data_IF_199187793738
#
_entry.id   IF_199187793738
#
_cell.length_a   1.000
_cell.length_b   1.000
_cell.length_c   1.000
_cell.angle_alpha   90.00
_cell.angle_beta   90.00
_cell.angle_gamma   90.00
#
_symmetry.space_group_name_H-M   'P 1'
#
loop_
_entity.id
_entity.type
_entity.pdbx_description
1 polymer ?
#
# COMPACT_ATOMS: atom_id res chain seq x y z
N UNK A 1 -0.99 9.35 -16.25
CA UNK A 1 -2.00 8.06 -15.79
C UNK A 1 -2.19 7.12 -17.45
N UNK A 2 -2.19 5.79 -17.20
CA UNK A 2 -1.50 5.30 -18.51
C UNK A 2 -2.93 4.37 -18.53
N UNK A 3 -3.22 3.23 -19.82
CA UNK A 3 -4.81 3.27 -20.55
C UNK A 3 -5.23 2.33 -19.72
N UNK A 4 -4.98 1.78 -18.60
CA UNK A 4 -5.49 0.79 -17.66
C UNK A 4 -6.02 1.72 -16.18
N UNK A 5 -5.63 2.80 -16.10
CA UNK A 5 -5.74 3.80 -15.11
C UNK A 5 -7.45 4.76 -15.35
N UNK A 6 -7.13 5.18 -16.74
CA UNK A 6 -8.10 5.58 -17.68
C UNK A 6 -8.55 5.01 -17.44
N UNK A 7 -9.25 3.74 -17.74
CA UNK A 7 -10.26 2.93 -17.95
C UNK A 7 -11.05 3.13 -16.52
N UNK A 8 -10.05 2.45 -15.44
CA UNK A 8 -10.56 2.51 -14.33
C UNK A 8 -11.48 3.91 -13.85
N UNK A 9 -10.85 5.05 -14.20
CA UNK A 9 -11.62 6.14 -14.16
C UNK A 9 -12.94 5.94 -14.69
N UNK A 10 -12.65 5.40 -15.89
CA UNK A 10 -14.11 6.01 -16.48
C UNK A 10 -15.10 5.37 -15.58
N UNK A 11 -14.72 4.42 -15.45
CA UNK A 11 -15.62 2.81 -14.47
C UNK A 11 -15.81 3.28 -13.53
N UNK A 12 -15.47 4.14 -12.68
CA UNK A 12 -15.54 4.84 -11.63
C UNK A 12 -16.65 6.01 -11.99
N UNK A 13 -16.65 6.81 -13.27
CA UNK A 13 -17.87 7.38 -13.38
C UNK A 13 -19.00 6.48 -13.45
N UNK A 14 -18.66 5.69 -14.65
CA UNK A 14 -19.78 4.29 -14.84
C UNK A 14 -20.80 4.34 -13.80
N UNK A 15 -20.08 3.82 -12.61
CA UNK A 15 -20.59 3.76 -11.16
C UNK A 15 -21.34 4.79 -10.51
N UNK A 16 -20.73 5.42 -10.92
CA UNK A 16 -21.20 6.71 -10.15
C UNK A 16 -22.85 7.33 -11.17
N UNK A 17 -22.63 7.22 -12.25
CA UNK A 17 -23.96 7.31 -12.81
C UNK A 17 -24.77 5.82 -12.86
N UNK A 18 -24.63 4.38 -12.68
CA UNK A 18 -25.43 3.74 -12.12
C UNK A 18 -25.89 4.16 -10.78
N UNK A 19 -25.41 4.25 -10.29
CA UNK A 19 -25.61 4.74 -8.39
C UNK A 19 -26.35 5.87 -8.10
N UNK A 20 -26.25 6.92 -9.39
CA UNK A 20 -27.21 8.03 -9.43
C UNK A 20 -28.55 7.39 -9.92
N UNK A 21 -28.84 6.35 -10.74
CA UNK A 21 -30.17 6.07 -11.69
C UNK A 21 -30.84 5.35 -10.57
N UNK A 22 -30.30 4.30 -9.69
CA UNK A 22 -30.86 3.41 -8.76
C UNK A 22 -30.76 4.26 -7.53
N UNK A 23 -30.18 5.66 -7.09
CA UNK A 23 -30.59 6.21 -5.50
C UNK A 23 -30.11 7.77 -5.99
N UNK A 24 -31.43 8.07 -6.65
CA UNK A 24 -31.36 9.46 -6.85
C UNK A 24 -30.50 10.59 -5.83
N UNK A 25 -31.37 10.14 -4.56
CA UNK A 25 -30.50 10.85 -3.26
C UNK A 25 -29.36 10.95 -2.81
N UNK A 26 -28.41 9.64 -3.08
CA UNK A 26 -27.28 9.68 -2.98
C UNK A 26 -26.40 11.23 -3.67
N UNK A 27 -25.60 11.24 -2.85
CA UNK A 27 -24.39 12.25 -2.82
C UNK A 27 -22.75 11.59 -3.60
N UNK A 28 -22.93 12.44 -4.43
CA UNK A 28 -21.45 12.19 -5.59
C UNK A 28 -19.93 12.78 -4.62
N UNK A 29 -19.13 12.16 -4.02
CA UNK A 29 -17.99 12.09 -3.53
C UNK A 29 -16.52 12.19 -4.81
N UNK A 30 -15.80 11.09 -4.67
CA UNK A 30 -14.57 10.81 -5.62
C UNK A 30 -14.58 9.85 -5.89
N UNK A 31 -13.98 9.27 -7.58
CA UNK A 31 -13.86 8.62 -7.97
C UNK A 31 -12.45 7.73 -8.34
N UNK A 32 -11.19 8.23 -7.63
CA UNK A 32 -10.09 7.78 -8.33
C UNK A 32 -9.67 6.45 -8.61
N UNK A 33 -8.81 6.04 -9.48
CA UNK A 33 -8.47 4.91 -10.00
C UNK A 33 -7.56 4.75 -9.14
N UNK A 34 -6.88 3.33 -8.47
CA UNK A 34 -6.32 2.64 -7.43
C UNK A 34 -5.02 1.77 -8.35
N UNK A 35 -4.29 1.02 -7.63
CA UNK A 35 -3.30 0.48 -8.35
C UNK A 35 -3.79 -0.83 -8.64
N UNK A 36 -4.71 -1.66 -7.75
CA UNK A 36 -5.55 -2.57 -7.82
C UNK A 36 -7.41 -2.60 -8.07
N UNK A 37 -7.59 -1.35 -8.75
CA UNK A 37 -8.71 -1.04 -9.20
C UNK A 37 -9.32 0.46 -9.22
N UNK A 38 -10.63 0.78 -8.38
CA UNK A 38 -11.21 2.24 -8.48
C UNK A 38 -11.77 1.98 -7.74
N UNK A 39 -12.49 3.34 -6.46
CA UNK A 39 -13.38 3.20 -5.89
C UNK A 39 -14.40 4.38 -6.15
N UNK A 40 -15.42 4.67 -5.82
CA UNK A 40 -16.43 5.90 -5.72
C UNK A 40 -16.69 5.98 -4.17
N UNK A 41 -16.58 7.30 -3.58
CA UNK A 41 -17.32 7.67 -2.47
C UNK A 41 -18.65 8.54 -2.64
N UNK A 42 -20.06 7.72 -1.86
CA UNK A 42 -21.30 8.39 -2.05
C UNK A 42 -21.63 8.79 -0.44
N UNK A 43 -21.91 9.95 -0.39
CA UNK A 43 -22.84 10.44 0.93
C UNK A 43 -24.58 10.05 0.47
N UNK A 44 -25.18 9.86 1.51
CA UNK A 44 -26.39 9.52 1.92
C UNK A 44 -26.76 8.78 1.04
N UNK A 45 -25.85 7.31 0.77
CA UNK A 45 -26.22 6.14 0.35
C UNK A 45 -25.86 5.11 1.25
N UNK A 46 -27.20 4.20 1.19
CA UNK A 46 -26.88 2.80 2.23
C UNK A 46 -27.37 1.86 1.38
N UNK A 47 -26.11 1.30 0.74
CA UNK A 47 -26.31 -0.37 0.12
C UNK A 47 -25.09 -0.79 0.65
N UNK A 48 -25.47 -2.88 0.64
CA UNK A 48 -24.42 -3.43 1.31
C UNK A 48 -24.03 -4.30 -0.26
N UNK A 49 -22.79 -5.31 0.09
CA UNK A 49 -22.47 -6.34 -1.39
C UNK A 49 -23.48 -6.55 -1.84
N UNK A 50 -25.20 -6.92 -1.18
CA UNK A 50 -25.96 -7.69 -1.51
C UNK A 50 -26.83 -7.17 -2.65
N UNK A 51 -26.34 -5.85 -2.71
CA UNK A 51 -27.42 -4.63 -3.95
C UNK A 51 -26.20 -4.81 -5.52
N UNK A 52 -25.15 -5.19 -5.13
CA UNK A 52 -24.20 -4.98 -6.04
C UNK A 52 -24.26 -5.75 -7.54
N UNK A 53 -25.49 -7.07 -7.70
CA UNK A 53 -25.53 -7.28 -8.61
C UNK A 53 -26.60 -6.78 -9.40
N UNK A 54 -27.61 -5.36 -8.83
CA UNK A 54 -28.58 -5.15 -9.33
C UNK A 54 -27.39 -3.38 -9.39
N UNK A 55 -26.50 -3.24 -8.80
CA UNK A 55 -25.75 -2.13 -9.34
C UNK A 55 -24.97 -2.50 -10.62
N UNK A 56 -24.60 -3.83 -10.49
CA UNK A 56 -22.99 -4.06 -11.70
C UNK A 56 -23.98 -4.48 -13.22
N UNK A 57 -25.69 -4.78 -13.21
CA UNK A 57 -26.32 -4.90 -13.91
C UNK A 57 -27.04 -3.17 -14.80
N UNK A 58 -27.25 -2.08 -13.70
CA UNK A 58 -26.70 -0.98 -14.61
C UNK A 58 -26.04 -0.60 -14.56
N UNK A 59 -24.99 -0.78 -14.27
CA UNK A 59 -23.34 -0.15 -15.37
C UNK A 59 -23.26 -1.00 -16.24
N UNK A 60 -23.72 -2.67 -16.11
CA UNK A 60 -23.80 -3.36 -17.54
C UNK A 60 -24.59 -2.58 -18.60
N UNK A 61 -25.53 -2.19 -18.62
CA UNK A 61 -26.39 -1.54 -19.09
C UNK A 61 -26.27 -0.12 -19.79
N UNK A 62 -25.51 0.91 -18.99
CA UNK A 62 -24.80 2.35 -19.74
C UNK A 62 -23.44 1.39 -20.10
N UNK A 63 -22.67 0.75 -20.40
CA UNK A 63 -21.78 0.61 -20.86
C UNK A 63 -22.17 0.15 -22.31
N UNK A 64 -23.61 -0.71 -22.18
CA UNK A 64 -23.98 -1.09 -24.03
C UNK A 64 -24.75 0.08 -24.28
N UNK A 65 -25.25 1.23 -23.69
CA UNK A 65 -26.00 2.35 -24.29
C UNK A 65 -24.87 3.08 -25.18
N UNK A 66 -23.60 2.53 -24.93
CA UNK A 66 -22.23 3.33 -25.56
C UNK A 66 -21.94 4.61 -25.49
N UNK A 67 -22.42 5.54 -24.74
CA UNK A 67 -22.56 6.76 -24.60
C UNK A 67 -20.56 7.03 -24.42
N UNK A 68 -20.79 8.00 -25.56
CA UNK A 68 -18.93 9.26 -25.62
C UNK A 68 -19.51 9.92 -23.87
N UNK A 69 -17.74 9.69 -24.25
CA UNK A 69 -17.33 10.91 -22.77
C UNK A 69 -17.01 12.11 -23.58
N UNK A 70 -18.07 12.91 -22.63
CA UNK A 70 -17.52 14.52 -23.33
C UNK A 70 -17.16 15.25 -21.94
N UNK A 71 -15.98 16.15 -22.29
CA UNK A 71 -15.63 16.82 -21.77
C UNK A 71 -16.01 18.18 -21.86
N UNK A 72 -16.85 18.95 -21.28
CA UNK A 72 -16.94 20.45 -21.07
C UNK A 72 -16.21 21.00 -19.83
N UNK A 73 -15.93 22.39 -20.07
CA UNK A 73 -15.96 23.46 -19.22
C UNK A 73 -16.87 24.43 -19.10
N UNK A 74 -17.21 24.44 -18.12
CA UNK A 74 -18.45 25.45 -17.51
C UNK A 74 -17.26 26.56 -16.44
N UNK A 75 -18.33 27.84 -16.34
CA UNK A 75 -17.67 28.91 -15.47
C UNK A 75 -18.30 28.44 -14.04
N UNK A 76 -17.89 29.01 -13.28
CA UNK A 76 -18.37 29.06 -11.36
C UNK A 76 -19.48 28.94 -11.16
N UNK A 77 -20.20 30.16 -11.62
CA UNK A 77 -21.62 30.42 -11.39
C UNK A 77 -22.45 29.23 -11.96
N UNK A 78 -22.04 28.60 -13.15
CA UNK A 78 -22.58 27.40 -14.02
C UNK A 78 -22.64 25.75 -13.16
N UNK A 79 -20.92 25.91 -12.96
CA UNK A 79 -20.57 24.94 -12.27
C UNK A 79 -21.42 24.52 -10.56
N UNK A 80 -21.44 25.78 -9.58
CA UNK A 80 -22.24 26.08 -8.93
C UNK A 80 -23.64 25.43 -9.01
N UNK A 81 -24.33 26.33 -9.79
CA UNK A 81 -25.48 25.57 -10.35
C UNK A 81 -25.83 24.32 -10.64
N UNK A 82 -25.58 23.40 -11.25
CA UNK A 82 -25.30 22.40 -11.94
C UNK A 82 -24.95 21.43 -10.47
N UNK A 83 -24.11 21.65 -9.96
CA UNK A 83 -23.86 20.99 -8.36
C UNK A 83 -24.62 21.34 -7.33
N UNK A 84 -25.51 21.94 -7.33
CA UNK A 84 -26.24 22.77 -6.22
C UNK A 84 -27.17 21.45 -5.53
N UNK A 85 -26.96 20.37 -5.76
CA UNK A 85 -27.58 19.15 -4.98
C UNK A 85 -26.90 18.29 -4.37
N UNK A 86 -25.15 18.25 -4.71
CA UNK A 86 -24.07 17.76 -4.69
C UNK A 86 -23.37 18.24 -3.52
N UNK A 87 -23.19 18.31 -2.50
CA UNK A 87 -22.29 19.08 -1.19
C UNK A 87 -20.90 18.76 -1.47
N UNK A 88 -20.89 17.46 -1.80
CA UNK A 88 -19.10 17.59 -1.43
C UNK A 88 -18.56 18.08 -2.79
N UNK A 89 -18.94 17.52 -4.14
CA UNK A 89 -18.87 18.52 -5.61
C UNK A 89 -18.16 20.25 -5.21
N UNK A 90 -19.47 20.77 -4.63
CA UNK A 90 -19.59 21.94 -4.16
C UNK A 90 -17.89 22.40 -3.45
N UNK A 91 -17.71 21.29 -2.20
CA UNK A 91 -16.66 21.72 -1.79
C UNK A 91 -15.62 21.31 -2.48
N UNK A 92 -15.22 20.68 -3.38
CA UNK A 92 -14.14 20.31 -4.39
C UNK A 92 -13.98 21.18 -5.33
N UNK A 93 -15.27 22.09 -5.26
CA UNK A 93 -15.31 23.13 -6.28
C UNK A 93 -14.62 24.26 -5.74
N UNK A 94 -14.50 24.44 -4.64
CA UNK A 94 -13.64 25.74 -3.78
C UNK A 94 -12.43 25.55 -3.86
N UNK A 95 -11.72 24.61 -4.16
CA UNK A 95 -10.11 24.63 -4.16
C UNK A 95 -9.87 24.36 -5.36
N UNK A 96 -10.55 23.74 -6.59
CA UNK A 96 -10.76 24.47 -7.84
C UNK A 96 -9.76 25.88 -8.18
N UNK A 97 -8.59 26.15 -8.72
CA UNK A 97 -8.30 27.44 -8.97
C UNK A 97 -7.59 27.58 -10.44
N UNK A 98 -8.11 26.65 -10.84
CA UNK A 98 -8.26 26.46 -12.59
C UNK A 98 -9.23 26.07 -13.25
N UNK A 99 -9.25 25.58 -14.27
CA UNK A 99 -10.25 24.92 -15.31
C UNK A 99 -11.24 24.23 -14.86
N UNK A 100 -12.44 24.47 -14.74
CA UNK A 100 -13.67 23.58 -14.34
C UNK A 100 -14.39 22.94 -15.14
N UNK A 101 -13.77 21.58 -14.93
CA UNK A 101 -13.89 20.32 -16.03
C UNK A 101 -15.37 19.66 -15.81
N UNK A 102 -16.38 19.76 -16.47
CA UNK A 102 -17.47 18.41 -16.25
C UNK A 102 -17.07 16.96 -17.48
N UNK A 103 -17.63 16.16 -17.13
CA UNK A 103 -17.29 14.94 -18.13
C UNK A 103 -18.99 14.89 -18.13
N UNK A 104 -19.59 14.41 -19.42
CA UNK A 104 -20.84 13.89 -19.55
C UNK A 104 -21.08 12.44 -19.87
N UNK A 105 -21.77 11.19 -19.72
CA UNK A 105 -22.19 10.38 -20.28
C UNK A 105 -23.69 9.67 -20.68
N UNK A 106 -24.27 10.38 -21.22
CA UNK A 106 -25.52 10.12 -21.63
C UNK A 106 -26.58 11.35 -21.11
N UNK A 107 -26.94 11.03 -19.72
CA UNK A 107 -28.06 11.99 -19.17
C UNK A 107 -26.96 12.32 -17.81
N UNK A 108 -25.97 11.48 -17.74
CA UNK A 108 -25.08 11.81 -16.14
C UNK A 108 -23.99 12.79 -16.49
N UNK A 109 -24.01 13.65 -15.78
CA UNK A 109 -22.90 14.77 -15.68
C UNK A 109 -22.20 14.46 -13.95
N UNK A 110 -20.91 14.91 -14.07
CA UNK A 110 -20.02 15.20 -13.16
C UNK A 110 -18.70 15.92 -13.04
N UNK A 111 -18.32 16.62 -11.85
CA UNK A 111 -17.76 17.49 -12.24
C UNK A 111 -16.35 16.23 -11.84
N UNK A 112 -15.26 16.41 -13.02
CA UNK A 112 -13.96 16.23 -13.29
C UNK A 112 -13.05 16.21 -14.26
N UNK A 113 -12.26 15.79 -13.81
CA UNK A 113 -10.70 16.49 -14.56
C UNK A 113 -10.10 15.75 -15.70
N UNK A 114 -10.93 14.43 -15.52
CA UNK A 114 -10.37 13.20 -16.25
C UNK A 114 -8.83 13.03 -16.24
N UNK A 115 -8.27 12.14 -17.34
CA UNK A 115 -9.08 11.80 -19.09
C UNK A 115 -9.94 10.36 -18.72
N UNK A 116 -10.76 10.43 -19.15
CA UNK A 116 -11.83 9.26 -19.17
C UNK A 116 -11.43 8.78 -20.83
N UNK A 117 -11.73 7.31 -20.97
CA UNK A 117 -12.02 6.48 -22.60
C UNK A 117 -13.09 7.04 -23.17
N UNK A 118 -12.62 6.99 -24.72
CA UNK A 118 -13.67 7.42 -25.59
C UNK A 118 -15.42 7.09 -25.46
N UNK A 119 -15.37 6.07 -24.72
CA UNK A 119 -17.18 5.73 -24.92
C UNK A 119 -17.09 4.71 -23.64
N UNK A 120 -18.50 4.67 -22.95
CA UNK A 120 -18.91 3.97 -21.69
C UNK A 120 -18.11 2.36 -21.98
N UNK A 121 -18.87 1.80 -23.58
CA UNK A 121 -18.51 0.28 -24.00
C UNK A 121 -16.97 0.12 -24.12
N UNK A 122 -16.16 1.06 -24.15
CA UNK A 122 -14.73 0.87 -23.91
C UNK A 122 -14.20 -0.08 -22.81
N UNK A 123 -15.05 0.13 -21.40
CA UNK A 123 -14.90 -0.27 -20.30
C UNK A 123 -16.23 -1.83 -20.14
N UNK A 124 -15.18 -2.62 -20.76
CA UNK A 124 -16.04 -4.27 -21.02
C UNK A 124 -16.28 -4.91 -19.48
N UNK A 125 -15.54 -4.72 -18.92
CA UNK A 125 -15.99 -5.90 -18.11
C UNK A 125 -15.63 -4.99 -16.00
N UNK A 126 -16.44 -5.09 -15.58
CA UNK A 126 -16.32 -4.26 -14.20
C UNK A 126 -16.97 -5.71 -13.14
N UNK A 127 -16.33 -5.25 -12.55
CA UNK A 127 -16.72 -6.53 -10.98
C UNK A 127 -16.57 -5.51 -9.81
N UNK A 128 -17.65 -5.04 -8.50
CA UNK A 128 -18.03 -4.65 -7.93
C UNK A 128 -17.48 -5.86 -6.69
N UNK A 129 -16.71 -5.16 -5.48
CA UNK A 129 -15.84 -6.12 -4.50
C UNK A 129 -16.26 -6.03 -3.13
N UNK A 130 -16.36 -4.91 -2.89
CA UNK A 130 -16.84 -4.59 -0.83
C UNK A 130 -16.90 -3.38 -0.95
N UNK A 131 -17.79 -2.57 0.44
CA UNK A 131 -17.97 -1.80 0.37
C UNK A 131 -17.18 -1.28 2.01
N UNK A 132 -17.03 -0.08 2.81
CA UNK A 132 -16.41 0.29 3.13
C UNK A 132 -16.62 1.80 3.74
N UNK A 133 -16.84 2.18 5.11
CA UNK A 133 -16.23 3.58 5.72
C UNK A 133 -15.65 4.60 4.98
N UNK A 134 -15.88 5.81 4.96
CA UNK A 134 -14.56 6.77 4.35
C UNK A 134 -14.92 8.41 4.65
N UNK A 135 -13.99 8.46 5.44
CA UNK A 135 -14.31 9.98 6.07
C UNK A 135 -13.78 10.88 4.89
N UNK A 136 -14.49 11.84 4.41
CA UNK A 136 -14.64 12.99 3.81
C UNK A 136 -12.98 13.67 3.75
N UNK A 137 -12.06 13.79 2.97
CA UNK A 137 -11.14 14.00 2.42
C UNK A 137 -10.06 13.59 3.41
N UNK A 138 -10.61 12.21 3.86
CA UNK A 138 -9.50 11.18 5.28
C UNK A 138 -9.52 12.02 6.52
N UNK A 139 -10.17 12.64 6.43
CA UNK A 139 -10.59 13.84 8.08
C UNK A 139 -11.48 12.98 9.09
N UNK A 140 -11.45 12.54 9.88
CA UNK A 140 -12.32 11.63 11.29
C UNK A 140 -13.55 12.36 11.46
N UNK A 141 -13.19 14.17 11.52
CA UNK A 141 -14.25 15.22 12.29
C UNK A 141 -15.02 15.26 11.22
N UNK A 142 -15.10 14.89 9.60
CA UNK A 142 -15.94 15.42 8.42
C UNK A 142 -17.07 13.76 8.81
N UNK A 143 -18.22 14.47 7.67
CA UNK A 143 -18.85 13.28 7.33
C UNK A 143 -18.22 11.87 6.62
N UNK A 144 -18.97 10.65 7.16
CA UNK A 144 -18.64 9.43 7.08
C UNK A 144 -19.85 9.09 5.71
N UNK A 145 -18.58 8.96 4.70
CA UNK A 145 -19.09 8.47 2.89
C UNK A 145 -19.42 7.09 2.95
N UNK A 146 -20.04 6.30 1.73
CA UNK A 146 -19.76 5.01 1.93
C UNK A 146 -18.78 4.53 0.81
N UNK A 147 -17.97 4.24 0.87
CA UNK A 147 -16.64 3.67 -0.77
C UNK A 147 -16.97 2.28 -0.87
N UNK A 148 -17.77 2.39 -2.16
CA UNK A 148 -17.46 1.55 -3.16
C UNK A 148 -16.35 1.09 -3.47
N UNK A 149 -15.70 -0.09 -3.79
CA UNK A 149 -14.38 -0.74 -4.18
C UNK A 149 -14.74 -1.81 -5.60
N UNK A 150 -14.18 -1.31 -6.36
CA UNK A 150 -14.13 -1.78 -8.06
C UNK A 150 -13.11 -2.49 -8.79
N UNK A 151 -12.89 -2.87 -9.83
CA UNK A 151 -12.33 -3.63 -10.74
C UNK A 151 -12.61 -3.47 -12.07
N UNK A 152 -11.97 -2.64 -13.21
CA UNK A 152 -12.25 -3.01 -14.17
C UNK A 152 -11.16 -3.40 -15.11
N UNK A 153 -11.47 -3.98 -16.65
CA UNK A 153 -10.76 -4.68 -17.34
C UNK A 153 -11.04 -4.30 -18.47
N UNK A 154 -9.90 -4.06 -19.61
CA UNK A 154 -10.51 -3.88 -21.16
C UNK A 154 -10.72 -5.51 -21.67
N UNK A 155 -11.22 -6.70 -20.86
CA UNK A 155 -11.79 -7.88 -21.21
C UNK A 155 -11.87 -8.54 -19.99
N UNK A 156 -13.09 -8.95 -20.35
CA UNK A 156 -13.91 -10.22 -19.20
C UNK A 156 -12.59 -11.56 -18.86
N UNK A 157 -11.70 -11.42 -20.04
CA UNK A 157 -10.85 -12.78 -19.69
C UNK A 157 -9.65 -12.58 -18.58
N UNK A 158 -9.34 -11.43 -18.55
CA UNK A 158 -8.62 -10.51 -18.30
C UNK A 158 -9.16 -10.23 -16.55
N UNK A 159 -10.46 -10.10 -16.28
CA UNK A 159 -11.25 -9.96 -15.18
C UNK A 159 -11.23 -10.55 -14.34
N UNK A 160 -11.82 -11.78 -15.14
CA UNK A 160 -11.55 -13.38 -14.65
C UNK A 160 -10.42 -13.68 -14.25
N UNK A 161 -8.97 -13.57 -15.11
CA UNK A 161 -7.97 -14.28 -14.92
C UNK A 161 -7.42 -13.36 -13.12
N UNK A 162 -7.74 -12.31 -12.75
CA UNK A 162 -7.65 -11.27 -11.96
C UNK A 162 -7.85 -12.12 -10.87
N UNK A 163 -9.60 -12.24 -11.03
CA UNK A 163 -10.34 -12.47 -9.86
C UNK A 163 -9.66 -13.91 -9.42
N UNK A 164 -9.47 -15.26 -10.20
CA UNK A 164 -8.72 -16.13 -9.90
C UNK A 164 -7.37 -15.90 -9.48
N UNK A 165 -6.52 -15.07 -9.57
CA UNK A 165 -5.49 -15.02 -8.95
C UNK A 165 -6.13 -14.11 -7.47
N UNK A 166 -6.93 -13.32 -7.69
CA UNK A 166 -7.16 -12.74 -6.03
C UNK A 166 -7.46 -14.05 -5.18
N UNK A 167 -8.47 -14.81 -5.39
CA UNK A 167 -9.17 -15.88 -4.66
C UNK A 167 -7.81 -17.04 -4.39
N UNK A 168 -6.83 -17.27 -5.11
CA UNK A 168 -5.54 -18.03 -4.93
C UNK A 168 -4.74 -17.39 -3.98
N UNK A 169 -4.69 -15.92 -4.23
CA UNK A 169 -4.22 -15.33 -3.09
C UNK A 169 -4.63 -15.46 -1.73
N UNK A 170 -6.07 -15.56 -1.22
CA UNK A 170 -6.87 -15.38 -0.51
C UNK A 170 -6.55 -16.88 0.34
N UNK A 171 -6.34 -17.79 -0.48
CA UNK A 171 -6.08 -19.45 0.07
C UNK A 171 -4.81 -19.39 0.79
N UNK A 172 -3.76 -18.38 -0.05
CA UNK A 172 -2.30 -18.64 0.12
C UNK A 172 -2.11 -17.44 1.88
N UNK A 173 -2.82 -16.78 1.70
CA UNK A 173 -2.72 -15.67 3.03
C UNK A 173 -2.26 -16.72 4.07
N UNK A 174 -0.85 -16.22 4.17
CA UNK A 174 -0.45 -16.30 5.23
C UNK A 174 -0.34 -16.74 6.83
N UNK A 175 -1.50 -15.32 7.18
CA UNK A 175 -2.14 -15.27 8.42
C UNK A 175 -3.31 -16.05 8.98
N UNK A 176 -4.18 -16.63 7.92
CA UNK A 176 -5.01 -17.86 7.52
C UNK A 176 -4.26 -19.19 7.84
N UNK A 177 -3.54 -19.85 6.77
CA UNK A 177 -2.34 -20.54 6.69
C UNK A 177 -1.52 -21.13 8.55
N UNK A 178 -1.09 -19.96 8.53
CA UNK A 178 -0.64 -19.60 9.90
C UNK A 178 -1.03 -20.06 11.36
N UNK A 179 -2.00 -19.87 10.71
CA UNK A 179 -3.41 -20.10 12.20
C UNK A 179 -3.45 -21.01 11.93
N UNK A 180 -4.02 -21.95 11.34
CA UNK A 180 -4.59 -22.75 10.66
C UNK A 180 -3.52 -24.34 10.82
N UNK A 181 -1.99 -24.15 10.58
CA UNK A 181 -0.98 -25.04 10.95
C UNK A 181 -0.16 -25.08 12.10
N UNK A 182 -0.47 -23.76 13.20
CA UNK A 182 -0.19 -23.45 14.35
C UNK A 182 1.40 -22.61 13.70
N UNK A 183 1.59 -22.02 13.00
CA UNK A 183 3.21 -21.75 13.02
C UNK A 183 3.36 -20.65 13.83
N UNK A 184 2.52 -19.57 14.08
CA UNK A 184 2.98 -18.25 14.86
C UNK A 184 1.27 -17.32 14.95
N UNK A 185 1.68 -16.36 15.25
CA UNK A 185 0.45 -15.52 16.27
C UNK A 185 0.17 -14.30 16.34
N UNK A 186 0.08 -13.36 16.31
CA UNK A 186 0.24 -12.19 17.01
C UNK A 186 -0.94 -11.76 18.02
N UNK A 187 -0.14 -10.75 19.02
CA UNK A 187 -0.95 -10.58 20.30
C UNK A 187 -1.21 -8.70 20.64
N UNK A 188 -2.06 -8.35 21.49
CA UNK A 188 -1.78 -7.07 21.75
C UNK A 188 -1.36 -6.66 22.53
N UNK A 189 -0.24 -7.67 23.00
CA UNK A 189 0.75 -7.00 24.22
C UNK A 189 1.74 -6.97 23.98
N UNK A 190 2.03 -7.29 22.43
CA UNK A 190 3.19 -6.64 21.60
C UNK A 190 2.97 -6.59 19.74
N UNK A 191 1.75 -5.35 19.65
CA UNK A 191 1.69 -4.95 18.64
C UNK A 191 2.64 -4.85 17.43
N UNK A 192 2.26 -5.66 16.40
CA UNK A 192 3.63 -5.55 15.31
C UNK A 192 4.81 -6.45 15.34
N UNK A 193 4.77 -7.30 16.88
CA UNK A 193 5.47 -9.07 16.66
C UNK A 193 5.01 -9.74 16.75
N UNK A 194 5.85 -10.67 15.83
CA UNK A 194 4.83 -12.26 15.94
C UNK A 194 5.06 -13.27 17.50
N UNK A 195 4.75 -13.84 17.90
CA UNK A 195 4.83 -15.15 18.61
C UNK A 195 5.06 -16.07 17.24
N UNK A 196 6.31 -16.61 17.40
CA UNK A 196 6.57 -18.09 16.81
C UNK A 196 6.07 -19.02 17.55
N UNK A 197 5.58 -20.35 17.43
CA UNK A 197 5.16 -21.51 17.86
C UNK A 197 5.91 -22.47 17.60
N UNK A 198 6.30 -23.80 18.29
CA UNK A 198 7.48 -24.66 17.92
C UNK A 198 7.56 -25.09 16.40
N UNK A 199 6.21 -25.55 15.83
CA UNK A 199 5.99 -25.84 14.09
C UNK A 199 6.37 -24.52 13.44
N UNK A 200 6.20 -23.27 13.76
CA UNK A 200 7.01 -22.05 12.89
C UNK A 200 8.17 -21.83 12.75
N UNK A 201 8.79 -22.20 14.36
CA UNK A 201 10.18 -22.51 14.12
C UNK A 201 11.26 -23.59 13.97
N UNK A 202 10.21 -24.43 13.66
CA UNK A 202 11.11 -25.93 12.92
C UNK A 202 11.51 -25.34 11.23
N UNK A 203 10.30 -24.19 10.64
CA UNK A 203 10.64 -23.28 9.41
C UNK A 203 11.49 -22.09 9.26
N UNK A 204 11.33 -21.58 10.78
CA UNK A 204 12.48 -20.48 10.52
C UNK A 204 13.96 -21.34 10.75
N UNK A 205 14.40 -22.53 11.28
CA UNK A 205 15.63 -23.11 12.09
C UNK A 205 15.96 -23.61 10.43
N UNK A 206 15.53 -23.92 9.66
CA UNK A 206 15.65 -24.38 8.57
C UNK A 206 16.32 -23.46 7.42
N UNK A 207 15.54 -22.66 6.96
CA UNK A 207 15.62 -20.82 6.85
C UNK A 207 16.86 -20.23 7.25
N UNK A 208 17.33 -20.21 8.72
CA UNK A 208 18.84 -19.90 9.10
C UNK A 208 19.61 -20.69 8.84
N UNK A 209 19.32 -22.04 8.82
CA UNK A 209 20.48 -23.13 8.65
C UNK A 209 20.87 -23.18 7.22
N UNK A 210 19.61 -23.09 6.13
CA UNK A 210 19.94 -22.77 4.71
C UNK A 210 21.01 -21.07 4.12
N UNK A 211 20.43 -20.25 4.93
CA UNK A 211 20.89 -18.72 4.75
C UNK A 211 22.71 -19.13 5.56
N UNK A 212 23.08 -19.91 6.19
CA UNK A 212 24.29 -20.13 6.68
C UNK A 212 25.22 -20.75 6.07
N UNK A 213 24.35 -22.01 5.26
CA UNK A 213 25.13 -22.80 4.37
C UNK A 213 25.91 -21.87 2.90
N UNK A 214 24.34 -20.96 2.61
CA UNK A 214 24.90 -20.25 1.26
C UNK A 214 25.74 -18.89 1.93
N UNK A 215 25.69 -18.36 2.56
CA UNK A 215 26.85 -17.27 3.47
C UNK A 215 28.17 -18.10 3.52
N UNK A 216 28.33 -19.16 4.04
CA UNK A 216 29.69 -19.27 4.35
C UNK A 216 30.34 -20.21 3.16
N UNK A 217 29.80 -20.76 2.08
CA UNK A 217 29.67 -21.22 1.18
C UNK A 217 30.83 -19.76 0.02
N UNK A 218 29.89 -18.92 0.56
CA UNK A 218 30.40 -17.28 -0.61
C UNK A 218 31.66 -16.39 0.46
N UNK A 219 31.56 -17.31 1.72
CA UNK A 219 32.66 -16.31 2.48
C UNK A 219 31.98 -15.19 2.77
N UNK A 220 30.95 -15.19 3.60
CA UNK A 220 30.78 -14.64 4.84
C UNK A 220 31.13 -14.61 6.14
N UNK A 221 31.11 -13.85 6.67
CA UNK A 221 31.27 -14.02 8.12
C UNK A 221 30.08 -13.55 9.17
N UNK A 222 29.35 -14.54 9.46
CA UNK A 222 28.53 -14.32 10.88
C UNK A 222 28.52 -13.19 11.72
N UNK A 223 28.13 -12.05 12.02
CA UNK A 223 28.59 -11.41 13.29
C UNK A 223 26.70 -11.47 13.86
N UNK A 224 26.83 -10.60 15.10
CA UNK A 224 25.94 -10.43 15.89
C UNK A 224 26.10 -9.04 16.55
N UNK A 225 25.17 -8.13 16.59
CA UNK A 225 25.07 -7.08 17.21
C UNK A 225 24.09 -6.45 17.89
N UNK A 226 24.64 -5.88 19.29
CA UNK A 226 23.18 -5.03 20.02
C UNK A 226 21.95 -4.45 19.33
N UNK A 227 20.52 -4.65 20.19
CA UNK A 227 19.77 -4.27 19.66
C UNK A 227 19.47 -2.69 20.23
N UNK A 228 19.71 -2.68 21.36
CA UNK A 228 19.70 -1.21 21.73
C UNK A 228 20.93 -0.76 22.14
N UNK A 229 20.94 0.51 21.49
CA UNK A 229 22.29 1.37 21.39
C UNK A 229 21.96 2.56 21.75
N UNK A 230 22.86 3.38 21.93
CA UNK A 230 23.27 4.88 22.36
C UNK A 230 22.93 5.66 21.53
N UNK A 231 22.44 6.48 21.16
CA UNK A 231 22.32 7.96 20.21
C UNK A 231 22.82 8.21 19.33
N UNK A 232 24.16 8.51 20.24
CA UNK A 232 25.65 8.87 19.45
C UNK A 232 25.96 8.18 18.45
N UNK A 233 25.90 6.94 18.14
CA UNK A 233 25.71 5.84 16.94
C UNK A 233 25.17 6.63 15.79
N UNK A 234 23.81 6.65 16.33
CA UNK A 234 22.67 6.87 15.25
C UNK A 234 22.57 8.39 14.76
N UNK A 235 23.14 9.31 15.29
CA UNK A 235 23.80 10.79 15.33
C UNK A 235 24.67 10.63 14.37
N UNK A 236 25.85 10.06 14.87
CA UNK A 236 26.87 10.07 13.79
C UNK A 236 26.64 9.21 12.46
N UNK A 237 25.68 8.48 12.69
CA UNK A 237 25.13 7.61 10.93
C UNK A 237 23.93 8.41 10.43
N UNK A 238 23.26 9.22 11.00
CA UNK A 238 22.36 10.27 10.55
C UNK A 238 21.09 9.94 10.54
N UNK A 239 20.74 8.66 11.65
CA UNK A 239 19.40 8.14 11.17
C UNK A 239 18.48 9.41 12.56
N UNK A 240 18.96 9.67 13.18
CA UNK A 240 18.24 10.92 14.18
C UNK A 240 17.95 12.15 13.48
N UNK A 241 18.65 12.23 12.49
CA UNK A 241 18.11 13.55 11.77
C UNK A 241 16.89 12.74 10.58
N UNK A 242 17.37 11.84 10.02
CA UNK A 242 16.29 11.13 9.19
C UNK A 242 15.37 10.34 9.33
N UNK A 243 15.23 9.50 10.09
CA UNK A 243 14.34 8.71 10.40
C UNK A 243 14.02 8.31 11.85
N UNK A 244 14.26 9.52 12.56
CA UNK A 244 14.07 9.34 14.44
C UNK A 244 12.41 9.00 14.94
N UNK A 245 10.99 9.35 13.64
CA UNK A 245 10.04 8.93 14.10
C UNK A 245 9.75 7.50 14.26
N UNK A 246 10.46 7.15 13.46
CA UNK A 246 10.44 5.48 12.91
C UNK A 246 11.23 4.70 14.00
N UNK A 247 11.65 5.48 14.83
CA UNK A 247 12.48 4.28 15.89
C UNK A 247 12.06 4.51 17.44
N UNK A 248 12.47 3.70 17.92
CA UNK A 248 11.94 3.48 19.54
C UNK A 248 12.79 3.87 20.40
N UNK A 249 12.64 4.93 21.03
CA UNK A 249 13.47 5.16 21.82
C UNK A 249 13.42 4.83 23.40
N UNK A 250 14.06 4.96 24.10
CA UNK A 250 14.31 4.05 24.89
C UNK A 250 15.25 4.77 26.29
N UNK A 251 14.93 5.62 27.72
CA UNK A 251 15.97 5.76 28.70
C UNK A 251 16.30 5.56 29.45
N UNK A 252 18.03 5.12 29.53
CA UNK A 252 18.66 4.48 30.72
C UNK A 252 19.59 5.46 31.31
N UNK A 253 19.32 5.65 32.26
CA UNK A 253 20.50 6.68 33.33
C UNK A 253 20.61 8.14 32.80
N UNK A 254 19.18 8.96 32.21
CA UNK A 254 19.09 9.99 31.55
C UNK A 254 19.91 10.21 30.46
N UNK A 255 20.28 8.91 29.72
CA UNK A 255 20.86 8.56 28.34
C UNK A 255 19.55 7.88 27.57
N UNK A 256 19.81 9.05 26.26
CA UNK A 256 18.99 8.32 25.31
C UNK A 256 19.55 7.49 24.43
N UNK A 257 19.17 6.08 24.17
CA UNK A 257 18.92 4.94 23.62
C UNK A 257 17.81 4.37 22.62
N UNK A 258 18.22 3.82 21.54
CA UNK A 258 17.36 3.31 20.42
C UNK A 258 17.02 1.85 20.07
N UNK A 259 16.40 1.06 20.00
CA UNK A 259 16.64 -0.36 19.59
C UNK A 259 16.45 0.01 17.60
N UNK A 260 17.57 -0.48 17.79
CA UNK A 260 18.46 -0.75 15.90
C UNK A 260 17.14 -0.64 14.96
N UNK A 261 16.82 0.16 13.76
CA UNK A 261 16.07 0.31 12.43
C UNK A 261 17.03 -0.71 11.40
N UNK A 262 18.51 -0.77 11.85
CA UNK A 262 18.83 -1.43 10.59
C UNK A 262 19.90 -1.57 11.58
N UNK A 263 20.75 -2.69 10.51
CA UNK A 263 22.07 -3.39 10.89
C UNK A 263 23.20 -2.38 10.55
N UNK A 264 23.21 -1.93 9.46
CA UNK A 264 24.47 -0.87 8.95
C UNK A 264 25.57 -0.37 10.22
N UNK A 265 24.87 0.56 11.05
CA UNK A 265 25.77 1.20 11.62
C UNK A 265 26.58 0.63 12.75
N UNK A 266 26.39 -0.69 13.45
CA UNK A 266 26.87 -1.83 14.16
C UNK A 266 27.61 -2.32 13.67
N UNK A 267 27.42 -2.99 12.48
CA UNK A 267 27.96 -3.82 11.18
C UNK A 267 29.55 -3.00 11.21
N UNK A 268 29.05 -1.59 11.26
CA UNK A 268 30.60 -0.49 11.05
C UNK A 268 31.74 -0.69 12.37
N UNK A 269 30.59 -0.65 13.12
CA UNK A 269 31.43 -0.92 14.65
C UNK A 269 32.35 -1.91 14.67
N UNK A 270 31.86 -2.92 14.25
CA UNK A 270 32.49 -4.25 14.12
C UNK A 270 33.75 -4.23 13.16
N UNK A 271 33.26 -3.74 12.14
CA UNK A 271 34.38 -3.16 11.01
C UNK A 271 35.88 -2.43 11.34
N UNK A 272 35.28 -1.42 12.62
CA UNK A 272 36.36 -0.25 13.05
C UNK A 272 36.81 -0.63 14.10
N UNK A 273 36.49 -2.17 14.52
CA UNK A 273 37.27 -2.26 15.87
C UNK A 273 38.84 -2.84 16.33
N UNK A 274 39.32 -2.80 15.23
CA UNK A 274 40.82 -2.86 14.68
C UNK A 274 41.38 -2.13 13.55
N UNK A 275 42.35 -1.94 13.06
CA UNK A 275 43.12 -1.62 12.17
C UNK A 275 42.95 -2.95 11.32
N UNK A 276 42.58 -2.26 10.14
CA UNK A 276 42.80 -3.28 9.25
C UNK A 276 43.50 -3.46 7.93
N UNK A 277 44.20 -4.06 7.44
CA UNK A 277 44.48 -3.56 6.15
C UNK A 277 43.71 -3.80 4.91
N UNK A 278 44.35 -3.11 3.85
CA UNK A 278 43.47 -2.84 2.40
C UNK A 278 43.65 -4.07 2.26
N UNK A 279 44.71 -5.02 2.36
CA UNK A 279 44.75 -6.39 1.97
C UNK A 279 43.72 -7.56 2.26
N UNK A 280 42.85 -6.92 3.43
CA UNK A 280 41.90 -7.67 3.99
C UNK A 280 40.57 -7.64 3.06
N UNK A 281 40.83 -6.72 2.37
CA UNK A 281 39.54 -6.68 1.46
C UNK A 281 39.13 -7.23 0.34
N UNK A 282 37.96 -8.13 -0.42
CA UNK A 282 36.71 -7.37 0.18
C UNK A 282 36.76 -8.75 1.78
N UNK A 283 36.07 -7.71 2.37
CA UNK A 283 35.14 -8.45 4.04
C UNK A 283 34.16 -8.58 4.12
N UNK A 284 33.53 -9.61 4.00
CA UNK A 284 31.76 -9.57 4.21
C UNK A 284 31.54 -10.17 5.20
N UNK A 285 30.55 -9.61 6.31
CA UNK A 285 29.85 -9.66 7.33
C UNK A 285 28.08 -10.02 7.03
N UNK A 286 28.00 -10.81 7.81
CA UNK A 286 26.19 -11.32 7.31
C UNK A 286 25.86 -11.31 9.30
N UNK A 287 24.55 -11.31 8.98
CA UNK A 287 23.69 -11.03 10.48
C UNK A 287 22.38 -11.43 10.43
N UNK A 288 21.99 -12.32 10.88
CA UNK A 288 20.65 -12.63 11.31
C UNK A 288 19.89 -11.68 12.32
N UNK A 289 19.90 -10.07 12.10
CA UNK A 289 19.35 -8.97 12.66
C UNK A 289 18.27 -9.18 13.28
N UNK A 290 17.96 -8.46 14.75
CA UNK A 290 16.49 -8.22 15.22
C UNK A 290 16.25 -6.73 14.92
N UNK A 291 15.48 -6.47 14.43
CA UNK A 291 14.90 -4.83 13.84
C UNK A 291 13.93 -4.42 14.55
N UNK A 292 13.64 -3.55 14.95
CA UNK A 292 12.50 -2.79 15.43
C UNK A 292 12.39 -1.57 14.86
N UNK A 293 11.17 -1.28 14.11
CA UNK A 293 10.40 -0.34 13.46
C UNK A 293 9.05 0.32 14.01
N UNK A 294 8.85 1.89 14.36
CA UNK A 294 7.99 1.96 14.94
C UNK A 294 6.83 2.35 13.89
N UNK A 295 6.20 1.52 13.32
CA UNK A 295 5.45 1.42 12.18
C UNK A 295 3.89 2.17 12.99
N UNK A 296 3.18 2.63 12.27
CA UNK A 296 1.74 3.06 12.88
C UNK A 296 1.04 1.98 12.94
N UNK A 297 -0.01 2.04 13.73
CA UNK A 297 -1.04 0.77 13.87
C UNK A 297 -1.67 0.57 13.00
N UNK A 298 -1.98 1.46 12.13
CA UNK A 298 -3.00 1.15 10.73
C UNK A 298 -2.33 1.05 9.66
N UNK A 299 -1.06 0.38 9.73
CA UNK A 299 -0.16 -0.19 8.67
C UNK A 299 0.31 -1.78 8.69
N UNK A 300 -0.34 -1.84 10.17
CA UNK A 300 0.74 -3.30 10.25
C UNK A 300 -0.19 -4.30 9.57
N UNK A 301 0.53 -5.26 8.79
CA UNK A 301 -0.21 -5.98 7.97
C UNK A 301 0.64 -7.55 8.20
N UNK A 302 0.30 -9.06 9.20
CA UNK A 302 0.63 -9.94 9.16
C UNK A 302 2.21 -9.93 9.02
N UNK A 303 2.64 -10.59 8.67
CA UNK A 303 4.38 -10.68 8.52
C UNK A 303 5.06 -10.26 7.46
N UNK A 304 4.28 -9.10 6.79
CA UNK A 304 4.94 -8.54 5.70
C UNK A 304 5.37 -7.08 6.39
N UNK A 305 3.96 -6.49 7.13
CA UNK A 305 4.50 -5.11 8.08
C UNK A 305 4.12 -5.37 9.59
N UNK A 306 5.87 -5.10 9.92
CA UNK A 306 5.79 -5.27 11.33
C UNK A 306 6.56 -4.26 12.34
N UNK A 307 6.62 -4.59 13.33
CA UNK A 307 7.25 -3.41 14.51
C UNK A 307 8.99 -4.29 14.61
N UNK A 308 8.78 -5.88 14.67
CA UNK A 308 10.12 -6.13 14.74
C UNK A 308 9.88 -7.51 13.61
N UNK A 309 11.20 -6.92 13.26
CA UNK A 309 11.43 -8.14 12.30
C UNK A 309 13.02 -8.87 12.55
N UNK A 310 12.73 -9.77 11.75
CA UNK A 310 14.36 -10.81 11.77
C UNK A 310 14.51 -10.35 10.81
N UNK A 311 15.73 -9.92 10.30
CA UNK A 311 16.49 -9.93 8.75
C UNK A 311 17.53 -10.48 8.46
N UNK A 312 17.41 -10.97 7.58
CA UNK A 312 18.94 -11.62 6.97
C UNK A 312 19.43 -10.66 6.39
N UNK A 313 20.58 -10.37 6.31
CA UNK A 313 21.42 -8.93 6.00
C UNK A 313 22.53 -9.04 5.99
N UNK A 314 23.58 -8.39 4.55
CA UNK A 314 24.57 -8.71 4.95
C UNK A 314 25.29 -7.13 4.74
N UNK A 315 26.89 -6.90 4.81
CA UNK A 315 27.66 -5.89 4.72
C UNK A 315 29.14 -6.22 4.10
N UNK A 316 29.55 -5.33 2.83
CA UNK A 316 30.40 -5.90 2.15
C UNK A 316 31.50 -4.22 2.24
N UNK A 317 32.41 -4.75 2.67
CA UNK A 317 33.50 -3.58 3.13
C UNK A 317 34.50 -3.87 1.98
N UNK A 318 34.18 -2.72 1.10
CA UNK A 318 35.48 -3.33 -0.25
C UNK A 318 36.46 -2.07 -0.56
N UNK A 319 37.55 -2.12 -1.63
CA UNK A 319 37.78 -1.01 -1.90
C UNK A 319 37.18 -0.08 -3.63
N UNK A 320 37.39 0.66 -3.76
CA UNK A 320 36.15 1.19 -4.68
C UNK A 320 36.42 0.34 -6.06
N UNK A 321 37.64 -0.21 -6.46
CA UNK A 321 37.87 -0.92 -7.47
C UNK A 321 37.29 -2.25 -7.23
N UNK A 322 37.04 -2.94 -6.39
CA UNK A 322 36.39 -3.73 -6.66
C UNK A 322 34.85 -3.79 -6.11
N UNK A 323 34.05 -2.84 -6.10
CA UNK A 323 32.71 -2.99 -6.06
C UNK A 323 31.98 -3.75 -7.25
N UNK A 324 32.47 -3.48 -8.61
CA UNK A 324 31.67 -4.09 -9.35
C UNK A 324 31.75 -5.42 -9.67
N UNK A 325 32.93 -5.94 -8.72
CA UNK A 325 32.96 -7.18 -8.78
C UNK A 325 32.10 -7.77 -7.32
N UNK A 326 32.18 -7.36 -6.47
CA UNK A 326 31.23 -7.72 -5.06
C UNK A 326 30.05 -7.74 -5.28
N UNK A 327 29.19 -6.76 -6.80
CA UNK A 327 27.78 -6.12 -6.94
C UNK A 327 28.19 -7.91 -7.58
N UNK A 328 28.59 -7.96 -8.40
CA UNK A 328 28.32 -8.82 -9.63
C UNK A 328 27.93 -10.80 -8.91
N UNK A 329 29.04 -10.35 -7.88
CA UNK A 329 28.93 -11.99 -6.91
C UNK A 329 27.25 -11.94 -6.51
N UNK A 330 26.81 -11.14 -5.91
CA UNK A 330 25.26 -11.27 -5.22
C UNK A 330 24.13 -11.58 -6.29
#
# INVERSE_FOLDING_TARGET
MNELQKLRHSAAHILAHAVKKLYPKAKLGIGPPIDDGFYYDFGDLKVSEGDFPRIEAEMNKIIRENYQFKKTVKTRKEAEKILKNEKYKLDLLKDITGEISFYEDGDFIDLCAGPHVKSTSDVKAVKLLKVAGAYWKGYEKNDMLLRIYAIAFPSHKELEEFLKLKEEAEKRDHRKIGKELELFFFNDISPGAVFWQPKGMTIVRELEKFWREIHDKNGYNEINTPIMVNSRLFEQSGHLKYYKENMFNVKVDKKDFYLKPMNCPEATIVYSSRLRSYKELPLRFSEIGRLHRNELSGVLGGLFRVRQITMDDAHIYCTKEQILEEISKV
#
